data_IF_459597477622
#
_entry.id   IF_459597477622
#
_cell.length_a   1.000
_cell.length_b   1.000
_cell.length_c   1.000
_cell.angle_alpha   90.00
_cell.angle_beta   90.00
_cell.angle_gamma   90.00
#
_symmetry.space_group_name_H-M   'P 1'
#
loop_
_entity.id
_entity.type
_entity.pdbx_description
1 polymer ?
#
# COMPACT_ATOMS: atom_id res chain seq x y z
N UNK A 1 -17.41 1.46 9.55
CA UNK A 1 -17.94 2.02 8.12
C UNK A 1 -17.69 3.46 8.29
N UNK A 2 -18.27 4.18 9.20
CA UNK A 2 -18.80 5.62 8.74
C UNK A 2 -17.93 6.63 9.81
N UNK A 3 -16.94 5.69 10.50
CA UNK A 3 -15.30 6.45 10.76
C UNK A 3 -14.48 6.20 9.89
N UNK A 4 -14.06 5.42 9.10
CA UNK A 4 -13.17 5.06 8.48
C UNK A 4 -13.40 5.99 6.60
N UNK A 5 -14.53 5.66 6.71
CA UNK A 5 -15.11 6.89 5.36
C UNK A 5 -14.79 8.32 5.56
N UNK A 6 -14.88 8.73 6.57
CA UNK A 6 -14.79 10.28 7.09
C UNK A 6 -12.97 10.46 7.08
N UNK A 7 -12.27 9.62 7.52
CA UNK A 7 -11.20 9.79 8.00
C UNK A 7 -10.14 9.61 6.44
N UNK A 8 -10.86 8.42 5.18
CA UNK A 8 -10.38 8.35 3.55
C UNK A 8 -10.63 9.82 3.27
N UNK A 9 -12.09 9.87 3.16
CA UNK A 9 -12.16 11.41 3.03
C UNK A 9 -11.77 12.75 2.96
N UNK A 10 -10.95 12.82 4.16
CA UNK A 10 -10.41 13.48 4.74
C UNK A 10 -8.81 13.76 3.75
N UNK A 11 -8.39 11.98 3.94
CA UNK A 11 -7.03 12.23 3.49
C UNK A 11 -6.87 12.60 2.23
N UNK A 12 -8.17 12.01 1.36
CA UNK A 12 -7.65 12.12 -0.02
C UNK A 12 -8.58 13.14 -0.26
N UNK A 13 -8.06 13.93 -0.68
CA UNK A 13 -8.88 15.40 -1.05
C UNK A 13 -9.07 15.08 -2.85
N UNK A 14 -10.48 16.38 -2.84
CA UNK A 14 -10.91 16.43 -4.68
C UNK A 14 -10.22 16.42 -5.69
N UNK A 15 -9.45 15.38 -6.21
CA UNK A 15 -9.31 15.23 -7.57
C UNK A 15 -9.56 13.68 -8.72
N UNK A 16 -9.00 14.02 -9.55
CA UNK A 16 -9.25 12.51 -10.18
C UNK A 16 -8.72 11.42 -9.79
N UNK A 17 -8.14 11.20 -8.85
CA UNK A 17 -7.94 9.86 -8.28
C UNK A 17 -8.19 9.87 -6.81
N UNK A 18 -8.85 10.77 -6.48
CA UNK A 18 -9.38 10.72 -5.12
C UNK A 18 -10.58 9.33 -4.24
N UNK A 19 -11.20 9.01 -5.61
CA UNK A 19 -12.58 7.75 -5.66
C UNK A 19 -11.40 6.13 -5.12
N UNK A 20 -10.30 6.40 -6.07
CA UNK A 20 -9.20 5.39 -5.74
C UNK A 20 -8.69 5.56 -4.53
N UNK A 21 -7.72 6.50 -4.35
CA UNK A 21 -6.90 6.59 -2.73
C UNK A 21 -7.64 6.74 -1.55
N UNK A 22 -9.21 6.64 -1.58
CA UNK A 22 -10.42 6.74 -0.48
C UNK A 22 -10.47 4.97 -0.25
N UNK A 23 -10.72 4.40 -1.40
CA UNK A 23 -10.79 3.16 -1.65
C UNK A 23 -9.65 2.46 -1.08
N UNK A 24 -8.57 2.71 -1.57
CA UNK A 24 -7.59 1.88 -1.11
C UNK A 24 -7.14 2.69 0.58
N UNK A 25 -7.61 4.19 1.26
CA UNK A 25 -6.94 4.04 2.44
C UNK A 25 -8.31 3.33 3.54
N UNK A 26 -9.56 3.22 2.89
CA UNK A 26 -10.64 2.70 3.30
C UNK A 26 -10.19 1.26 4.13
N UNK A 27 -9.68 0.43 2.71
CA UNK A 27 -9.35 -0.79 2.81
C UNK A 27 -7.65 -0.85 3.95
N UNK A 28 -7.09 -0.16 4.02
CA UNK A 28 -5.43 0.03 4.97
C UNK A 28 -5.91 0.14 5.87
N UNK A 29 -7.15 0.97 6.45
CA UNK A 29 -7.47 1.20 7.59
C UNK A 29 -8.22 0.02 8.57
N UNK A 30 -9.54 -0.52 7.60
CA UNK A 30 -10.07 -1.70 7.79
C UNK A 30 -8.46 -3.11 8.08
N UNK A 31 -7.76 -3.05 7.51
CA UNK A 31 -6.67 -4.06 7.68
C UNK A 31 -5.77 -3.70 9.06
N UNK A 32 -5.73 -2.31 9.30
CA UNK A 32 -5.25 -1.85 10.52
C UNK A 32 -5.44 -2.02 11.58
N UNK A 33 -6.39 -1.64 11.59
CA UNK A 33 -7.31 -1.46 13.06
C UNK A 33 -7.87 -2.80 13.48
N UNK A 34 -8.07 -2.75 15.09
CA UNK A 34 -8.30 -4.15 15.82
C UNK A 34 -9.40 -4.17 15.40
N UNK A 35 -10.11 -5.56 15.57
CA UNK A 35 -11.26 -6.09 14.67
C UNK A 35 -12.13 -5.67 16.53
N UNK A 36 -12.74 -4.99 16.56
CA UNK A 36 -13.91 -4.50 17.49
C UNK A 36 -14.88 -4.26 17.23
N UNK A 37 -15.95 -4.31 18.34
CA UNK A 37 -17.71 -3.68 18.09
C UNK A 37 -17.86 -2.17 18.36
N UNK A 38 -16.89 -1.86 19.08
CA UNK A 38 -16.96 0.14 19.26
C UNK A 38 -15.38 0.53 19.32
N UNK A 39 -15.54 1.61 18.18
CA UNK A 39 -14.18 2.55 17.83
C UNK A 39 -14.04 3.16 19.15
N UNK A 40 -12.92 2.38 19.95
CA UNK A 40 -11.64 3.22 20.17
C UNK A 40 -11.32 4.30 20.09
N UNK A 41 -10.71 5.65 19.98
CA UNK A 41 -10.15 6.77 19.48
C UNK A 41 -8.50 6.13 20.03
N UNK A 42 -8.42 5.78 20.75
CA UNK A 42 -7.35 5.21 21.52
C UNK A 42 -6.80 4.30 20.42
N UNK A 43 -7.24 3.30 20.00
CA UNK A 43 -6.91 1.97 18.65
C UNK A 43 -6.04 3.10 18.04
N UNK A 44 -6.07 4.69 17.11
CA UNK A 44 -5.45 5.19 16.07
C UNK A 44 -4.02 5.28 17.26
N UNK A 45 -3.26 3.90 17.16
CA UNK A 45 -1.90 4.49 17.87
C UNK A 45 -0.72 4.83 16.52
N UNK A 46 0.29 5.20 16.71
CA UNK A 46 1.52 5.52 15.55
C UNK A 46 2.11 4.11 15.52
N UNK A 47 1.43 2.38 15.61
CA UNK A 47 1.76 0.83 15.32
C UNK A 47 0.44 1.15 14.45
N UNK A 48 -0.77 1.43 14.61
CA UNK A 48 -1.62 1.47 13.20
C UNK A 48 -1.68 2.24 12.09
N UNK A 49 -1.07 3.93 12.61
CA UNK A 49 -1.11 4.46 11.51
C UNK A 49 0.14 4.04 10.22
N UNK A 50 1.38 3.45 10.89
CA UNK A 50 2.36 2.98 10.30
C UNK A 50 1.63 2.02 9.54
N UNK A 51 1.26 0.82 10.17
CA UNK A 51 0.34 -0.38 9.07
C UNK A 51 -0.58 0.48 8.16
N UNK A 52 -1.31 1.04 8.43
CA UNK A 52 -2.15 1.72 7.53
C UNK A 52 -1.31 2.42 6.03
N UNK A 53 -0.51 3.05 6.35
CA UNK A 53 0.35 3.76 5.63
C UNK A 53 1.08 2.82 4.85
N UNK A 54 1.49 1.58 5.46
CA UNK A 54 2.02 0.75 4.48
C UNK A 54 1.31 -0.56 3.77
N UNK A 55 -0.19 -0.68 4.25
CA UNK A 55 -0.91 -1.06 3.15
C UNK A 55 -1.16 -0.07 2.83
N UNK A 56 -1.70 1.13 2.37
CA UNK A 56 -1.64 2.23 1.36
C UNK A 56 -0.64 2.05 0.36
N UNK A 57 0.32 2.27 0.88
CA UNK A 57 1.97 2.24 -0.30
C UNK A 57 1.61 0.98 -0.89
N UNK A 58 1.62 -0.32 -0.77
CA UNK A 58 1.55 -1.89 -0.76
C UNK A 58 0.86 -1.96 -2.09
N UNK A 59 -0.44 -1.30 -2.11
CA UNK A 59 -1.57 -1.39 -2.62
C UNK A 59 -1.32 -0.36 -4.07
N UNK A 60 -0.99 0.73 -3.81
CA UNK A 60 -0.81 1.72 -5.16
C UNK A 60 0.41 1.19 -5.39
N UNK A 61 1.71 0.75 -5.14
CA UNK A 61 2.96 0.12 -5.81
C UNK A 61 2.39 -1.41 -6.70
N UNK A 62 1.88 -1.90 -6.15
CA UNK A 62 0.87 -2.92 -6.86
C UNK A 62 0.17 -2.40 -7.90
N UNK A 63 -0.62 -1.48 -7.80
CA UNK A 63 -1.38 -0.85 -9.31
C UNK A 63 -0.62 -0.56 -10.33
N UNK A 64 0.53 0.19 -9.75
CA UNK A 64 1.50 0.85 -11.13
C UNK A 64 2.49 -0.03 -11.73
N UNK A 65 2.97 -1.19 -10.69
CA UNK A 65 3.64 -1.87 -11.48
C UNK A 65 3.03 -3.05 -12.25
N UNK A 66 1.82 -3.32 -11.88
CA UNK A 66 0.97 -4.40 -12.65
C UNK A 66 0.73 -3.27 -14.00
N UNK A 67 0.06 -2.02 -13.59
CA UNK A 67 0.53 -1.14 -14.79
C UNK A 67 1.07 -1.25 -15.67
N UNK A 68 2.78 -0.91 -15.32
CA UNK A 68 3.58 -0.98 -16.23
C UNK A 68 3.81 -2.40 -16.78
N UNK A 69 3.47 -3.60 -16.12
CA UNK A 69 4.43 -4.75 -16.98
C UNK A 69 2.68 -4.93 -18.07
N UNK A 70 1.63 -4.06 -17.67
CA UNK A 70 0.66 -4.40 -19.11
C UNK A 70 -0.05 -5.68 -19.73
N UNK A 71 0.26 -5.74 -20.76
CA UNK A 71 -0.25 -7.30 -20.77
C UNK A 71 0.75 -7.85 -20.69
N UNK A 72 1.32 -8.07 -20.46
CA UNK A 72 2.48 -9.10 -20.23
C UNK A 72 1.78 -10.19 -18.83
N UNK A 73 1.35 -9.16 -17.56
CA UNK A 73 0.95 -9.62 -16.48
C UNK A 73 -0.40 -10.96 -16.88
N UNK A 74 -1.11 -9.75 -17.92
CA UNK A 74 -3.03 -10.97 -18.30
C UNK A 74 -2.26 -12.06 -19.20
N UNK A 75 -1.03 -12.29 -19.72
CA UNK A 75 -0.64 -13.30 -20.78
C UNK A 75 0.07 -14.59 -20.39
N UNK A 76 0.47 -14.58 -18.58
CA UNK A 76 1.43 -15.47 -17.99
C UNK A 76 0.17 -16.53 -16.76
N UNK A 77 0.02 -17.37 -17.90
CA UNK A 77 -0.22 -19.09 -17.00
C UNK A 77 -1.69 -19.20 -16.53
N UNK A 78 -2.33 -20.23 -16.17
CA UNK A 78 -3.33 -20.56 -15.77
C UNK A 78 -3.73 -19.61 -14.31
N UNK A 79 -5.33 -19.22 -13.72
CA UNK A 79 -5.94 -18.46 -13.38
C UNK A 79 -5.07 -18.91 -11.88
N UNK A 80 -4.91 -20.40 -11.33
CA UNK A 80 -4.37 -20.57 -10.36
C UNK A 80 -2.67 -20.21 -10.27
N UNK A 81 -2.09 -19.86 -11.25
CA UNK A 81 -0.56 -19.56 -11.00
C UNK A 81 -0.85 -17.78 -11.19
N UNK A 82 -1.46 -17.17 -11.88
CA UNK A 82 -1.87 -16.13 -11.79
C UNK A 82 -1.94 -15.40 -10.55
N UNK A 83 -2.53 -16.08 -9.40
CA UNK A 83 -2.92 -15.84 -7.86
C UNK A 83 -1.95 -16.26 -7.20
N UNK A 84 -1.18 -17.45 -7.27
CA UNK A 84 0.08 -17.15 -6.31
C UNK A 84 1.37 -16.19 -7.04
N UNK A 85 1.19 -15.58 -8.22
CA UNK A 85 1.88 -14.85 -8.48
C UNK A 85 1.89 -13.13 -8.14
N UNK A 86 0.24 -13.06 -8.01
CA UNK A 86 -0.22 -12.13 -7.18
C UNK A 86 -0.01 -11.68 -5.96
N UNK A 87 -0.20 -12.95 -5.23
CA UNK A 87 0.25 -12.86 -3.83
C UNK A 87 1.82 -12.67 -3.48
N UNK A 88 2.64 -13.62 -4.29
CA UNK A 88 4.13 -13.16 -4.25
C UNK A 88 4.68 -11.69 -4.81
N UNK A 89 3.82 -10.92 -5.59
CA UNK A 89 4.28 -9.79 -5.88
C UNK A 89 3.56 -9.10 -4.53
N UNK A 90 2.40 -8.93 -4.12
CA UNK A 90 2.39 -7.95 -3.03
C UNK A 90 3.24 -8.33 -1.70
N UNK A 91 3.41 -9.51 -1.49
CA UNK A 91 4.30 -9.98 -0.31
C UNK A 91 5.84 -9.15 -0.74
N UNK A 92 6.08 -9.29 -2.00
CA UNK A 92 7.23 -8.70 -2.20
C UNK A 92 7.59 -7.20 -1.99
N UNK A 93 6.17 -6.84 -2.21
CA UNK A 93 5.79 -4.92 -2.62
C UNK A 93 6.21 -4.86 -0.59
N UNK A 94 4.95 -5.23 -0.14
CA UNK A 94 5.17 -5.27 1.33
C UNK A 94 5.65 -4.96 1.82
N UNK A 95 7.16 -5.89 2.01
CA UNK A 95 8.42 -5.97 2.36
C UNK A 95 8.97 -4.41 2.04
N UNK A 96 9.51 -4.32 0.81
CA UNK A 96 10.08 -3.05 0.18
C UNK A 96 9.08 -2.09 1.00
N UNK A 97 8.01 -1.86 0.57
CA UNK A 97 7.24 -0.75 1.00
C UNK A 97 7.51 -0.11 2.58
N UNK A 98 7.47 -1.35 3.45
CA UNK A 98 7.82 -1.36 5.15
C UNK A 98 9.06 -0.71 5.42
N UNK A 99 10.21 -1.42 4.29
CA UNK A 99 11.48 -0.89 4.52
C UNK A 99 11.75 0.86 4.13
N UNK A 100 11.30 1.22 3.31
CA UNK A 100 11.32 2.30 2.54
C UNK A 100 10.51 3.13 3.44
N UNK A 101 9.78 3.13 4.05
CA UNK A 101 8.45 3.68 4.77
C UNK A 101 9.47 3.77 6.37
N UNK A 102 10.43 2.69 6.79
CA UNK A 102 10.78 2.57 8.55
C UNK A 102 12.28 3.87 7.68
N UNK A 103 13.16 3.36 6.77
CA UNK A 103 14.17 4.04 6.74
C UNK A 103 13.62 5.93 6.69
N UNK A 104 12.79 6.00 5.85
CA UNK A 104 11.83 7.71 5.60
C UNK A 104 11.45 8.24 6.93
N UNK A 105 10.58 7.72 7.94
CA UNK A 105 10.18 8.13 9.08
C UNK A 105 10.80 7.82 10.07
N UNK A 106 11.91 6.99 9.92
CA UNK A 106 13.29 6.61 11.26
C UNK A 106 12.07 5.48 12.44
N UNK A 107 10.67 5.24 11.88
CA UNK A 107 10.18 4.12 12.02
C UNK A 107 9.61 4.99 13.15
N UNK A 108 9.35 6.42 13.09
CA UNK A 108 8.00 7.34 13.59
C UNK A 108 7.24 7.79 12.64
N UNK A 109 6.04 7.24 12.29
CA UNK A 109 4.78 7.78 11.30
C UNK A 109 4.71 9.35 10.83
N UNK A 110 4.88 10.21 12.39
CA UNK A 110 4.40 11.14 12.57
C UNK A 110 5.54 11.82 11.71
N UNK A 111 6.13 12.00 11.42
CA UNK A 111 7.38 12.76 10.55
C UNK A 111 7.12 12.41 8.82
N UNK A 112 5.99 11.74 8.25
CA UNK A 112 5.42 11.47 7.35
C UNK A 112 4.89 12.03 6.79
N UNK A 113 5.56 12.64 5.65
CA UNK A 113 5.34 13.68 4.07
C UNK A 113 4.59 13.42 3.13
N UNK A 114 3.98 14.70 2.22
CA UNK A 114 3.82 13.96 0.93
C UNK A 114 5.12 13.46 -0.26
N UNK A 115 5.88 14.81 0.19
CA UNK A 115 6.99 14.39 -0.79
C UNK A 115 7.59 12.97 -0.77
N UNK A 116 8.06 12.37 1.01
CA UNK A 116 7.88 11.13 1.27
C UNK A 116 7.35 10.45 1.03
N UNK A 117 5.85 10.41 0.89
CA UNK A 117 5.07 8.79 -0.05
C UNK A 117 5.70 8.97 -1.05
N UNK A 118 5.70 10.38 -1.97
CA UNK A 118 6.09 10.12 -3.22
C UNK A 118 7.50 9.79 -3.70
N UNK A 119 8.77 9.72 -2.85
CA UNK A 119 9.92 9.26 -2.58
C UNK A 119 9.94 7.57 -2.70
N UNK A 120 8.97 7.30 -1.34
CA UNK A 120 8.66 6.03 -1.31
C UNK A 120 8.28 5.09 -2.31
N UNK A 121 7.46 5.41 -2.93
CA UNK A 121 6.29 5.26 -3.96
C UNK A 121 7.63 4.66 -4.80
N UNK A 122 8.46 5.62 -5.70
CA UNK A 122 9.17 5.68 -7.12
C UNK A 122 10.46 4.84 -6.57
N UNK A 123 10.72 5.01 -5.16
CA UNK A 123 12.05 3.93 -4.89
C UNK A 123 11.45 3.06 -4.78
N UNK A 124 10.18 2.48 -4.48
CA UNK A 124 9.64 1.09 -4.10
C UNK A 124 9.36 0.57 -5.38
N UNK A 125 8.72 0.91 -6.35
CA UNK A 125 8.29 0.66 -7.24
C UNK A 125 10.07 0.17 -8.23
N UNK A 126 10.66 0.89 -8.34
CA UNK A 126 12.15 0.49 -8.92
C UNK A 126 12.70 -0.63 -8.41
N UNK A 127 12.50 -0.95 -7.13
CA UNK A 127 12.99 -1.69 -6.00
C UNK A 127 12.45 -2.98 -6.66
N UNK A 128 10.91 -3.02 -6.19
CA UNK A 128 10.32 -4.17 -6.95
C UNK A 128 10.60 -4.54 -8.41
N UNK A 129 10.82 -4.00 -9.00
CA UNK A 129 10.89 -4.21 -10.40
C UNK A 129 12.22 -5.20 -10.58
N UNK A 130 13.60 -4.50 -9.81
CA UNK A 130 14.99 -5.13 -9.89
C UNK A 130 14.29 -6.70 -9.07
N UNK A 131 14.29 -6.09 -7.71
CA UNK A 131 14.09 -8.04 -7.21
C UNK A 131 13.00 -8.71 -7.99
N UNK A 132 12.13 -8.65 -8.47
CA UNK A 132 11.13 -9.34 -9.26
C UNK A 132 11.91 -9.70 -10.75
N UNK A 133 12.42 -9.11 -11.47
CA UNK A 133 13.32 -9.46 -12.47
C UNK A 133 14.22 -10.77 -12.02
N UNK A 134 15.00 -10.49 -11.02
CA UNK A 134 15.90 -11.67 -10.60
C UNK A 134 15.49 -13.12 -10.13
N UNK A 135 14.19 -12.58 -9.68
CA UNK A 135 13.29 -14.74 -9.66
C UNK A 135 13.33 -15.09 -10.99
N UNK A 136 13.04 -14.28 -12.33
CA UNK A 136 13.42 -15.26 -13.59
C UNK A 136 14.47 -15.54 -14.24
N UNK A 137 16.08 -15.29 -13.27
CA UNK A 137 17.50 -15.07 -14.06
C UNK A 137 17.57 -16.51 -13.25
#
# INVERSE_FOLDING_TARGET
>A
DQAIDRIASHLAPDNADSDSVRIALDYALEEALPDTEDFDPNSFTEEVIQQAIGCYLTDLIFQDVVEGMGRAWFHVEPASKHHSMEVELRELIKVIAQEQLDKVTNGNPSNITRDNITKIQADAIAMTVEEWESFDD
#
